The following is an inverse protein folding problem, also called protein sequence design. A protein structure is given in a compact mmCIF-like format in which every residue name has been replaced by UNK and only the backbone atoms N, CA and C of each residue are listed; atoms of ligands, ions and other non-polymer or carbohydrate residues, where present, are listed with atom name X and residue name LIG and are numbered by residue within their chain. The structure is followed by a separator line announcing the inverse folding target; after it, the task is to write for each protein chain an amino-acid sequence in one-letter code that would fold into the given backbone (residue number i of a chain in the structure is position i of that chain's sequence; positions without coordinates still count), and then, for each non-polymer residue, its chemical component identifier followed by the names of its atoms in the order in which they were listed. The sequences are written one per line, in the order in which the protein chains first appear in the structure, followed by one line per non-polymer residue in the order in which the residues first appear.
data_IF_117223416269
#
_entry.id   IF_117223416269
#
_cell.length_a   1.000
_cell.length_b   1.000
_cell.length_c   1.000
_cell.angle_alpha   90.00
_cell.angle_beta   90.00
_cell.angle_gamma   90.00
#
_symmetry.space_group_name_H-M   'P 1'
#
loop_
_entity.id
_entity.type
_entity.pdbx_description
1 polymer ?
#
# COMPACT_ATOMS: atom_id res chain seq x y z
N UNK A 1 3.89 31.57 -18.40
CA UNK A 1 2.49 30.76 -17.60
C UNK A 1 3.03 29.40 -16.84
N UNK A 2 3.33 28.50 -17.62
CA UNK A 2 3.98 27.41 -16.96
C UNK A 2 5.55 27.65 -16.81
N UNK A 3 6.62 28.00 -17.16
CA UNK A 3 7.43 29.21 -16.73
C UNK A 3 7.86 30.08 -15.65
N UNK A 4 6.82 30.65 -15.36
CA UNK A 4 6.53 31.07 -14.24
C UNK A 4 6.04 30.40 -12.89
N UNK A 5 5.18 29.55 -12.97
CA UNK A 5 4.85 28.05 -12.32
C UNK A 5 6.12 27.52 -11.89
N UNK A 6 7.06 27.32 -12.67
CA UNK A 6 8.11 26.37 -12.79
C UNK A 6 9.59 27.44 -11.66
N UNK A 7 8.63 28.58 -11.76
CA UNK A 7 10.38 29.41 -11.48
C UNK A 7 11.24 30.15 -12.06
N UNK A 8 11.39 29.77 -13.63
CA UNK A 8 12.21 30.01 -14.78
C UNK A 8 12.26 31.56 -14.78
N UNK A 9 11.05 32.25 -14.43
CA UNK A 9 10.75 33.79 -14.80
C UNK A 9 11.34 34.73 -13.40
N UNK A 10 11.07 34.25 -12.47
CA UNK A 10 11.54 34.71 -11.56
C UNK A 10 12.20 34.03 -9.98
N UNK A 11 12.84 32.74 -10.53
CA UNK A 11 13.37 32.21 -9.73
C UNK A 11 12.53 30.99 -8.62
N UNK A 12 11.48 31.59 -8.29
CA UNK A 12 10.77 30.96 -6.94
C UNK A 12 10.14 29.51 -7.82
N UNK A 13 9.98 28.49 -7.58
CA UNK A 13 9.00 27.49 -7.89
C UNK A 13 7.41 27.64 -7.08
N UNK A 14 6.93 27.52 -7.73
CA UNK A 14 5.35 27.94 -7.16
C UNK A 14 4.97 26.67 -6.58
N UNK A 15 3.70 26.58 -5.70
CA UNK A 15 3.36 25.25 -5.18
C UNK A 15 2.81 24.57 -6.56
N UNK A 16 3.14 23.23 -6.30
CA UNK A 16 3.38 22.19 -7.39
C UNK A 16 1.85 21.66 -7.27
N UNK A 17 0.86 21.97 -6.73
CA UNK A 17 -0.78 21.96 -6.68
C UNK A 17 -0.93 22.59 -7.37
N UNK A 18 -0.79 24.02 -7.69
CA UNK A 18 -1.29 25.04 -8.67
C UNK A 18 -0.98 24.35 -10.36
N UNK A 19 0.39 23.95 -10.22
CA UNK A 19 0.92 23.61 -11.59
C UNK A 19 -0.04 22.18 -11.95
N UNK A 20 -0.05 21.46 -11.21
CA UNK A 20 -1.05 20.19 -11.60
C UNK A 20 -2.20 20.33 -11.65
N UNK A 21 -3.24 21.25 -11.16
CA UNK A 21 -4.46 21.91 -11.57
C UNK A 21 -4.29 22.20 -12.99
N UNK A 22 -3.05 23.20 -13.39
CA UNK A 22 -2.94 23.80 -14.81
C UNK A 22 -2.51 22.60 -15.98
N UNK A 23 -1.99 21.46 -15.39
CA UNK A 23 -1.42 20.23 -16.45
C UNK A 23 -2.54 19.42 -17.13
N UNK A 24 -3.24 19.58 -15.41
CA UNK A 24 -5.39 18.41 -15.57
C UNK A 24 -5.81 19.44 -16.47
N UNK A 25 -5.99 20.65 -16.27
CA UNK A 25 -6.87 22.14 -16.52
C UNK A 25 -6.73 21.73 -18.68
N UNK A 26 -4.89 21.52 -19.04
CA UNK A 26 -5.23 21.62 -19.98
C UNK A 26 -5.04 20.11 -20.76
N UNK A 27 -5.04 19.29 -20.63
CA UNK A 27 -5.33 17.74 -20.25
C UNK A 27 -3.55 17.04 -21.14
N UNK A 28 -2.88 17.83 -20.22
CA UNK A 28 -1.33 17.63 -19.88
C UNK A 28 -1.36 16.33 -18.93
N UNK A 29 -1.58 15.18 -19.15
CA UNK A 29 -1.94 14.01 -18.26
C UNK A 29 -0.35 13.64 -17.69
N UNK A 30 0.51 13.10 -18.91
CA UNK A 30 2.17 13.03 -18.47
C UNK A 30 2.72 14.07 -17.88
N UNK A 31 2.95 15.64 -17.50
CA UNK A 31 3.58 16.10 -16.86
C UNK A 31 2.08 16.21 -15.66
N UNK A 32 1.32 16.22 -15.43
CA UNK A 32 0.43 16.40 -14.71
C UNK A 32 0.94 14.99 -13.61
N UNK A 33 1.30 13.59 -14.03
CA UNK A 33 1.55 12.44 -13.56
C UNK A 33 2.48 12.69 -12.73
N UNK A 34 3.69 13.56 -13.41
CA UNK A 34 5.03 13.82 -12.65
C UNK A 34 5.05 14.70 -11.31
N UNK A 35 3.89 15.74 -11.55
CA UNK A 35 3.48 16.59 -10.19
C UNK A 35 3.02 16.11 -9.10
N UNK A 36 2.02 14.75 -9.67
CA UNK A 36 0.82 14.32 -8.43
C UNK A 36 1.75 12.93 -8.05
N UNK A 37 3.61 13.30 -8.37
CA UNK A 37 4.32 12.31 -7.18
C UNK A 37 4.89 12.96 -6.38
N UNK A 38 5.30 14.21 -6.99
CA UNK A 38 5.78 14.99 -6.32
C UNK A 38 5.05 15.60 -5.71
N UNK A 39 3.96 16.06 -5.50
CA UNK A 39 3.05 16.28 -4.47
C UNK A 39 2.70 14.90 -3.42
N UNK A 40 2.49 13.95 -3.74
CA UNK A 40 1.82 13.06 -2.82
C UNK A 40 2.63 12.74 -1.92
N UNK A 41 4.26 12.43 -2.29
CA UNK A 41 5.35 12.25 -1.76
C UNK A 41 5.52 14.00 -0.93
N UNK A 42 5.43 15.31 -1.12
CA UNK A 42 5.68 16.17 -0.06
C UNK A 42 3.96 15.79 1.29
N UNK A 43 3.06 15.22 0.82
CA UNK A 43 1.75 15.11 1.18
C UNK A 43 2.34 13.71 2.44
N UNK A 44 3.13 12.73 1.96
CA UNK A 44 3.79 11.72 2.65
C UNK A 44 4.79 11.87 3.45
N UNK A 45 6.11 13.26 3.42
CA UNK A 45 6.42 13.83 4.10
C UNK A 45 5.99 14.60 5.50
N UNK A 46 4.55 14.84 5.31
CA UNK A 46 3.85 15.90 6.20
C UNK A 46 2.87 14.74 6.91
N UNK A 47 2.95 13.35 7.05
CA UNK A 47 1.82 12.33 7.49
C UNK A 47 0.35 12.33 7.15
N UNK A 48 0.27 13.38 6.19
CA UNK A 48 -1.41 12.95 5.22
C UNK A 48 -1.07 12.35 4.32
N UNK A 49 -1.22 10.91 4.83
CA UNK A 49 -1.18 9.65 3.62
C UNK A 49 -2.31 9.42 3.05
N UNK A 50 -3.44 9.69 3.14
CA UNK A 50 -4.78 9.72 2.87
C UNK A 50 -4.62 10.39 1.83
N UNK A 51 -4.27 11.70 2.08
CA UNK A 51 -4.07 12.79 0.92
C UNK A 51 -3.82 12.62 0.01
N UNK A 52 -2.34 11.35 0.00
CA UNK A 52 -1.42 11.23 -0.88
C UNK A 52 -1.68 10.58 -1.74
N UNK A 53 -2.32 9.33 -0.90
CA UNK A 53 -3.30 8.06 -1.55
C UNK A 53 -4.36 8.39 -2.68
N UNK A 54 -5.62 9.47 -1.81
CA UNK A 54 -6.45 9.73 -2.97
C UNK A 54 -6.16 10.56 -3.75
N UNK A 55 -4.92 11.51 -4.28
CA UNK A 55 -4.11 11.88 -5.36
C UNK A 55 -3.68 11.03 -6.61
N UNK A 56 -2.83 9.96 -5.52
CA UNK A 56 -2.12 8.97 -6.77
C UNK A 56 -3.23 8.45 -7.25
N UNK A 57 -4.17 7.91 -6.41
CA UNK A 57 -5.52 7.12 -7.15
C UNK A 57 -6.02 8.04 -7.97
N UNK A 58 -6.59 9.20 -7.85
CA UNK A 58 -7.37 10.33 -8.64
C UNK A 58 -6.49 10.52 -10.08
N UNK A 59 -4.98 10.42 -10.02
CA UNK A 59 -4.29 10.35 -11.24
C UNK A 59 -4.12 8.92 -11.96
N UNK A 60 -4.13 7.95 -11.19
CA UNK A 60 -3.64 6.83 -11.54
C UNK A 60 -5.61 6.57 -12.64
N UNK A 61 -6.38 7.07 -11.77
CA UNK A 61 -7.81 7.07 -13.23
C UNK A 61 -7.90 7.50 -14.02
N UNK A 62 -7.39 9.33 -14.09
CA UNK A 62 -7.45 9.63 -15.04
C UNK A 62 -6.37 9.22 -16.21
N UNK A 63 -5.19 8.59 -16.00
CA UNK A 63 -4.34 7.74 -17.31
C UNK A 63 -5.14 6.72 -18.06
N UNK A 64 -5.63 6.14 -16.73
CA UNK A 64 -6.93 4.82 -17.34
C UNK A 64 -7.56 5.15 -18.23
N UNK A 65 -8.44 5.86 -18.28
CA UNK A 65 -9.63 6.54 -19.11
C UNK A 65 -8.89 7.41 -20.10
N UNK A 66 -7.91 7.34 -19.67
CA UNK A 66 -6.95 8.73 -21.59
C UNK A 66 -5.98 7.10 -21.83
N UNK A 67 -6.36 5.86 -21.80
CA UNK A 67 -5.42 4.43 -22.33
C UNK A 67 -3.71 4.89 -22.51
N UNK A 68 -3.57 5.81 -20.97
CA UNK A 68 -2.31 6.08 -21.00
C UNK A 68 -1.26 5.13 -19.75
N UNK A 69 0.16 5.34 -20.43
CA UNK A 69 0.75 3.80 -19.77
C UNK A 69 0.80 4.51 -18.01
N UNK A 70 0.55 3.85 -17.23
CA UNK A 70 0.44 4.39 -15.93
C UNK A 70 2.39 4.26 -14.94
N UNK A 71 3.24 4.84 -14.83
CA UNK A 71 4.51 4.33 -14.48
C UNK A 71 4.21 3.48 -13.33
N UNK A 72 5.87 2.72 -13.33
CA UNK A 72 6.11 1.58 -11.99
C UNK A 72 5.37 2.10 -10.92
N UNK A 73 6.51 3.56 -10.71
CA UNK A 73 6.90 3.77 -9.64
C UNK A 73 5.39 4.76 -8.99
N UNK A 74 4.41 5.30 -9.73
CA UNK A 74 3.32 5.25 -9.12
C UNK A 74 2.37 4.35 -8.76
N UNK A 75 2.53 3.04 -9.55
CA UNK A 75 1.93 1.86 -9.30
C UNK A 75 2.75 1.49 -7.32
N UNK A 76 3.43 1.34 -7.69
CA UNK A 76 4.60 0.97 -6.34
C UNK A 76 3.91 1.84 -5.23
N UNK A 77 4.32 3.09 -5.20
CA UNK A 77 3.92 4.17 -4.15
C UNK A 77 2.16 3.99 -3.90
N UNK A 78 1.35 4.24 -5.03
CA UNK A 78 -0.27 3.87 -4.56
C UNK A 78 -0.48 2.62 -3.77
N UNK A 79 0.37 1.50 -3.85
CA UNK A 79 0.43 0.48 -3.70
C UNK A 79 0.20 0.41 -2.06
N UNK A 80 1.81 0.79 -1.88
CA UNK A 80 2.70 1.45 -0.36
C UNK A 80 1.55 2.06 0.26
N UNK A 81 0.70 3.07 0.23
CA UNK A 81 0.11 3.82 0.62
C UNK A 81 -1.47 2.76 0.81
N UNK A 82 -1.78 2.26 -0.18
CA UNK A 82 -3.17 1.43 0.00
C UNK A 82 -2.73 0.33 1.28
N UNK A 83 -1.68 0.04 1.10
CA UNK A 83 -1.26 -1.13 2.21
C UNK A 83 -1.55 -0.70 3.51
N UNK A 84 -0.59 0.71 3.73
CA UNK A 84 -0.73 1.24 5.14
C UNK A 84 -2.47 1.35 5.32
N UNK A 85 -3.36 2.05 4.38
CA UNK A 85 -4.69 2.08 4.77
C UNK A 85 -5.45 1.20 4.68
N UNK A 86 -4.98 -0.02 4.86
CA UNK A 86 -5.71 -1.56 5.01
C UNK A 86 -5.33 -1.83 6.24
N UNK A 87 -3.97 -1.64 6.57
CA UNK A 87 -3.63 -1.88 7.99
C UNK A 87 -5.08 -1.73 9.35
N UNK A 88 -5.70 -0.51 9.23
CA UNK A 88 -6.68 -0.29 10.18
C UNK A 88 -7.63 -1.00 10.37
N UNK A 89 -8.57 -1.66 9.09
CA UNK A 89 -8.89 -2.43 8.24
C UNK A 89 -9.43 -3.35 8.94
N UNK A 90 -8.09 -4.26 8.60
CA UNK A 90 -7.68 -5.82 8.90
C UNK A 90 -7.35 -5.77 10.23
N UNK A 91 -7.32 -4.88 10.94
CA UNK A 91 -6.87 -4.53 12.63
C UNK A 91 -8.57 -4.85 13.46
N UNK A 92 -9.52 -3.91 12.54
CA UNK A 92 -11.07 -3.90 13.17
C UNK A 92 -11.24 -5.21 13.08
N UNK A 93 -11.61 -5.73 11.76
CA UNK A 93 -11.87 -7.37 11.20
C UNK A 93 -11.61 -8.42 11.95
N UNK A 94 -9.86 -8.14 13.03
CA UNK A 94 -9.33 -9.53 13.75
C UNK A 94 -8.78 -10.04 12.88
N UNK A 95 -8.30 -9.56 11.90
CA UNK A 95 -7.52 -10.52 11.13
C UNK A 95 -6.13 -9.83 11.09
N UNK A 96 -5.53 -10.17 12.22
CA UNK A 96 -4.42 -9.93 13.02
C UNK A 96 -3.22 -10.21 11.64
N UNK A 97 -3.51 -11.50 11.32
CA UNK A 97 -1.95 -12.04 10.66
C UNK A 97 -1.96 -11.39 9.11
N UNK A 98 -2.98 -10.88 8.43
CA UNK A 98 -3.15 -9.72 6.98
C UNK A 98 -2.62 -8.56 7.63
N UNK A 99 -3.29 -7.86 8.83
CA UNK A 99 -2.61 -6.85 9.35
C UNK A 99 -1.02 -7.06 9.87
N UNK A 100 -0.24 -7.95 10.15
CA UNK A 100 0.91 -7.53 10.16
C UNK A 100 1.38 -7.70 9.08
N UNK A 101 1.16 -9.02 8.17
CA UNK A 101 1.91 -8.67 6.32
C UNK A 101 1.90 -7.42 5.97
N UNK A 102 0.89 -7.35 5.98
CA UNK A 102 0.82 -5.12 5.50
C UNK A 102 1.66 -4.29 6.24
N UNK A 103 2.03 -4.41 8.14
CA UNK A 103 2.76 -3.66 8.49
C UNK A 103 4.10 -3.66 8.19
N UNK A 104 4.55 -4.94 7.92
CA UNK A 104 6.20 -6.00 7.65
C UNK A 104 6.52 -5.14 5.76
N UNK A 105 5.48 -4.95 5.03
CA UNK A 105 5.67 -4.46 3.97
C UNK A 105 5.85 -2.89 3.77
N UNK A 106 5.03 -1.96 4.93
CA UNK A 106 4.88 -0.95 5.43
C UNK A 106 6.28 0.30 5.67
N UNK A 107 6.92 -1.58 7.02
CA UNK A 107 7.75 -1.62 8.00
C UNK A 107 9.51 -1.19 6.87
N UNK A 108 9.31 -2.58 6.09
CA UNK A 108 10.58 -2.22 4.91
C UNK A 108 10.63 -1.03 4.32
N UNK A 109 9.44 0.15 4.35
CA UNK A 109 9.44 1.13 3.45
C UNK A 109 9.09 2.47 4.24
N UNK A 110 9.61 2.45 5.69
CA UNK A 110 9.99 3.42 6.68
C UNK A 110 10.36 4.70 6.21
N UNK A 111 11.27 4.72 5.38
CA UNK A 111 11.50 5.88 5.10
C UNK A 111 10.65 7.02 3.93
N UNK A 112 9.87 6.33 4.09
CA UNK A 112 8.23 6.71 3.05
C UNK A 112 7.22 7.35 4.08
N UNK A 113 7.37 7.06 5.50
CA UNK A 113 6.30 7.45 6.65
C UNK A 113 7.42 8.08 7.82
N UNK A 114 7.69 9.09 7.31
CA UNK A 114 9.21 10.17 8.50
C UNK A 114 7.85 10.34 9.66
N UNK A 115 7.13 10.65 9.46
CA UNK A 115 5.73 11.36 10.26
C UNK A 115 5.43 10.29 11.57
N UNK A 116 5.65 9.14 11.17
CA UNK A 116 5.08 7.66 11.57
C UNK A 116 5.52 6.77 11.78
N UNK A 117 7.17 6.81 11.69
CA UNK A 117 8.21 6.07 12.08
C UNK A 117 7.40 4.94 13.49
N UNK A 118 7.35 5.65 14.58
CA UNK A 118 7.27 5.04 16.00
C UNK A 118 6.07 4.25 16.02
N UNK A 119 4.93 5.04 15.73
CA UNK A 119 3.44 4.41 15.20
C UNK A 119 3.98 3.32 14.64
N UNK A 120 4.15 2.98 13.51
CA UNK A 120 3.86 1.82 12.62
C UNK A 120 4.93 0.85 12.90
N UNK A 121 6.38 1.25 13.47
CA UNK A 121 6.90 -0.04 13.98
C UNK A 121 6.26 -0.42 14.82
N UNK A 122 5.76 0.49 16.17
CA UNK A 122 4.90 -0.03 17.20
C UNK A 122 3.68 -0.86 16.85
N UNK A 123 3.28 -0.79 16.37
CA UNK A 123 2.26 -2.11 15.46
C UNK A 123 2.55 -3.02 14.87
N UNK A 124 3.53 -3.18 14.22
CA UNK A 124 4.15 -3.89 13.44
C UNK A 124 4.72 -4.88 14.48
N UNK A 125 5.27 -4.58 15.58
CA UNK A 125 5.93 -5.33 16.70
C UNK A 125 4.77 -6.16 17.14
N UNK A 126 3.50 -5.07 17.69
CA UNK A 126 2.57 -5.96 18.20
C UNK A 126 1.66 -6.84 17.38
N UNK A 127 1.56 -6.45 16.25
CA UNK A 127 0.91 -7.61 15.12
C UNK A 127 1.42 -8.52 14.88
N UNK A 128 2.44 -8.74 14.74
CA UNK A 128 3.66 -9.50 14.32
C UNK A 128 3.73 -10.64 16.02
N UNK A 129 4.22 -10.20 16.64
CA UNK A 129 4.00 -11.10 18.25
C UNK A 129 3.23 -11.82 18.26
N UNK A 130 1.38 -10.78 18.46
CA UNK A 130 0.09 -11.50 17.97
C UNK A 130 0.15 -12.74 17.65
N UNK A 131 0.60 -12.65 16.29
CA UNK A 131 0.25 -13.82 15.22
C UNK A 131 1.14 -14.97 15.25
N UNK A 132 2.37 -14.93 16.21
CA UNK A 132 3.34 -15.60 16.31
C UNK A 132 4.50 -15.61 15.32
N UNK A 133 4.50 -14.14 14.70
CA UNK A 133 5.76 -13.81 13.78
C UNK A 133 6.82 -12.83 14.33
N UNK A 134 7.43 -14.23 15.21
CA UNK A 134 8.50 -13.85 16.68
C UNK A 134 9.78 -13.33 15.93
N UNK A 135 10.19 -13.71 14.69
CA UNK A 135 11.41 -13.41 14.23
C UNK A 135 11.29 -11.57 13.92
N UNK A 136 10.36 -11.86 13.15
CA UNK A 136 10.26 -10.29 12.53
C UNK A 136 10.08 -9.10 13.86
N UNK A 137 8.89 -9.76 14.42
CA UNK A 137 8.30 -8.93 15.40
C UNK A 137 10.23 -8.43 17.36
N UNK A 138 10.69 -9.36 16.95
CA UNK A 138 11.76 -8.90 17.83
C UNK A 138 12.54 -8.39 16.74
N UNK A 139 13.33 -8.09 15.72
CA UNK A 139 13.73 -7.03 14.74
C UNK A 139 13.49 -6.25 14.97
N UNK A 140 12.44 -5.85 14.70
CA UNK A 140 11.37 -4.47 14.43
C UNK A 140 11.49 -3.64 16.11
N UNK A 141 11.07 -4.71 16.92
CA UNK A 141 11.62 -4.32 18.58
C UNK A 141 12.90 -3.93 19.09
N UNK A 142 14.08 -4.50 18.45
CA UNK A 142 15.54 -3.75 18.57
C UNK A 142 15.15 -2.72 17.69
N UNK A 143 15.23 -2.88 16.57
CA UNK A 143 15.04 -1.39 16.06
C UNK A 143 14.32 0.16 16.77
N UNK A 144 13.14 -0.47 17.28
CA UNK A 144 12.39 0.13 18.22
C UNK A 144 13.01 0.83 19.83
N UNK A 145 13.92 -0.29 19.98
CA UNK A 145 14.78 0.31 21.46
C UNK A 145 16.04 1.18 20.88
N UNK A 146 16.45 1.38 19.73
CA UNK A 146 17.45 2.19 20.07
C UNK A 146 17.37 3.89 20.39
N UNK A 147 17.83 4.42 20.80
CA UNK A 147 17.80 5.50 21.45
C UNK A 147 17.01 6.94 20.98
N UNK A 148 17.35 6.74 19.42
CA UNK A 148 15.99 7.19 18.53
C UNK A 148 15.01 7.23 18.67
N UNK A 149 14.40 6.73 19.11
CA UNK A 149 12.86 6.00 19.06
C UNK A 149 12.15 5.72 20.31
N UNK A 150 12.91 4.93 21.19
CA UNK A 150 12.98 4.22 22.73
C UNK A 150 11.45 5.65 23.45
N UNK A 151 12.31 6.86 23.53
CA UNK A 151 11.54 7.89 23.74
C UNK A 151 10.33 8.55 23.53
N UNK A 152 10.14 7.75 22.28
CA UNK A 152 8.50 8.47 21.86
C UNK A 152 7.72 6.98 21.87
N UNK A 153 8.11 6.06 22.36
CA UNK A 153 7.14 4.74 22.19
C UNK A 153 6.37 5.40 23.75
N UNK A 154 4.81 4.65 23.27
CA UNK A 154 4.15 5.03 24.14
C UNK A 154 4.23 3.95 25.78
N UNK A 155 4.00 4.03 26.76
CA UNK A 155 4.73 4.16 28.05
C UNK A 155 3.47 2.02 28.34
N UNK A 156 2.21 2.11 27.59
CA UNK A 156 1.76 1.33 27.45
C UNK A 156 2.43 0.19 26.72
N UNK A 157 3.09 0.36 25.70
CA UNK A 157 3.74 -0.69 24.84
C UNK A 157 5.11 -0.90 25.42
N UNK A 158 6.00 0.08 25.89
CA UNK A 158 7.41 0.29 26.18
C UNK A 158 7.80 -1.29 26.88
N UNK A 159 7.12 -1.53 27.91
CA UNK A 159 7.24 -2.75 28.59
C UNK A 159 7.17 -4.00 28.10
N UNK A 160 6.02 -4.21 27.64
CA UNK A 160 5.69 -5.14 26.29
C UNK A 160 6.77 -5.52 25.06
N UNK A 161 7.25 -4.75 24.39
CA UNK A 161 8.59 -4.38 23.82
C UNK A 161 9.78 -4.68 23.98
N UNK A 162 9.74 -4.36 25.62
CA UNK A 162 11.66 -4.42 26.13
C UNK A 162 11.11 -5.98 26.87
N UNK A 163 10.14 -6.69 26.72
CA UNK A 163 9.93 -8.01 27.01
C UNK A 163 10.05 -8.79 26.38
N UNK A 164 9.42 -8.33 24.89
CA UNK A 164 10.04 -8.77 23.50
C UNK A 164 11.81 -9.34 23.31
N UNK A 165 12.57 -7.87 23.45
CA UNK A 165 13.95 -7.66 23.17
C UNK A 165 14.71 -9.33 24.12
N UNK A 166 14.04 -8.79 25.51
CA UNK A 166 15.05 -9.47 26.40
C UNK A 166 14.56 -11.17 26.65
N UNK A 167 13.78 -11.41 25.55
CA UNK A 167 13.24 -12.80 25.32
C UNK A 167 13.75 -13.01 23.71
N UNK A 168 14.56 -12.74 23.72
CA UNK A 168 15.11 -13.15 22.57
C UNK A 168 14.82 -14.85 22.14
N UNK A 169 14.23 -14.81 20.54
CA UNK A 169 13.88 -16.08 20.13
C UNK A 169 15.46 -17.15 20.46
N UNK A 170 15.31 -18.16 21.24
CA UNK A 170 15.92 -19.23 21.23
C UNK A 170 15.40 -20.28 20.19
N UNK A 171 16.58 -20.45 18.91
CA UNK A 171 17.02 -20.78 18.12
C UNK A 171 16.37 -20.36 16.54
N UNK A 172 16.97 -20.79 15.69
CA UNK A 172 16.54 -19.96 14.40
C UNK A 172 14.80 -20.25 14.39
N UNK A 173 13.98 -19.16 14.73
CA UNK A 173 12.82 -18.72 14.31
C UNK A 173 12.89 -18.55 13.34
N UNK A 174 12.06 -19.49 11.73
CA UNK A 174 11.26 -18.59 10.84
C UNK A 174 9.95 -18.20 11.08
N UNK A 175 9.56 -17.63 10.41
CA UNK A 175 8.14 -17.04 10.31
C UNK A 175 7.58 -17.72 9.49
N UNK A 176 7.05 -18.79 9.64
CA UNK A 176 6.62 -19.81 8.65
C UNK A 176 5.12 -19.26 7.94
N UNK A 177 4.37 -18.29 8.91
CA UNK A 177 3.28 -17.36 8.42
C UNK A 177 3.62 -16.62 7.22
N UNK A 178 4.73 -15.50 7.78
CA UNK A 178 6.00 -15.05 6.48
C UNK A 178 5.57 -15.38 5.48
N UNK A 179 5.93 -17.12 5.22
CA UNK A 179 6.55 -17.31 3.87
C UNK A 179 5.20 -17.91 2.83
N UNK A 180 3.71 -17.49 2.97
CA UNK A 180 2.67 -18.01 2.32
C UNK A 180 2.94 -17.51 1.00
N UNK A 181 3.14 -18.53 0.66
CA UNK A 181 2.60 -18.40 -1.59
C UNK A 181 1.58 -18.37 -2.15
N UNK A 182 1.22 -18.03 -3.44
CA UNK A 182 0.26 -18.31 -4.34
C UNK A 182 1.20 -17.92 -5.64
N UNK A 183 0.12 -18.68 -6.63
CA UNK A 183 0.92 -18.90 -8.09
C UNK A 183 0.78 -17.21 -8.49
N UNK A 184 1.42 -16.94 -9.82
CA UNK A 184 1.83 -15.64 -10.71
C UNK A 184 0.57 -15.85 -11.47
N UNK A 185 -0.23 -15.00 -11.70
CA UNK A 185 -1.68 -15.06 -12.46
C UNK A 185 -0.78 -15.14 -14.24
N UNK A 186 -0.04 -14.51 -14.62
CA UNK A 186 1.11 -15.02 -15.88
C UNK A 186 1.71 -16.15 -15.86
N UNK A 187 2.42 -16.25 -15.13
CA UNK A 187 3.54 -17.62 -15.30
C UNK A 187 3.45 -19.29 -14.47
N UNK A 188 2.59 -18.77 -13.42
CA UNK A 188 2.32 -19.45 -12.61
C UNK A 188 3.40 -20.14 -11.70
N UNK A 189 4.09 -19.39 -11.96
CA UNK A 189 5.35 -19.55 -10.32
C UNK A 189 4.80 -19.32 -9.01
N UNK A 190 5.23 -19.84 -8.16
CA UNK A 190 4.80 -19.34 -7.01
C UNK A 190 5.66 -18.45 -6.38
N UNK A 191 5.02 -17.33 -5.43
CA UNK A 191 6.03 -16.21 -5.28
C UNK A 191 4.99 -16.02 -3.99
N UNK A 192 5.80 -15.17 -3.23
CA UNK A 192 5.39 -15.07 -1.83
C UNK A 192 4.06 -13.77 -1.90
N UNK A 193 3.24 -14.05 -1.11
CA UNK A 193 1.83 -13.42 -1.55
C UNK A 193 1.98 -11.82 -1.48
N UNK A 194 2.28 -11.15 -0.95
CA UNK A 194 2.89 -9.99 -0.70
C UNK A 194 3.95 -9.61 -1.35
N UNK A 195 4.67 -9.83 -2.21
CA UNK A 195 5.22 -9.29 -2.87
C UNK A 195 4.43 -9.26 -4.98
N UNK A 196 4.38 -8.35 -5.57
CA UNK A 196 3.77 -8.12 -6.74
C UNK A 196 4.51 -7.43 -7.61
N UNK A 197 5.69 -8.28 -7.86
CA UNK A 197 7.00 -8.22 -9.29
C UNK A 197 7.32 -9.64 -9.59
N UNK A 198 7.01 -10.33 -10.12
CA UNK A 198 7.35 -11.64 -10.48
C UNK A 198 8.66 -11.80 -10.46
N UNK A 199 9.24 -12.73 -9.95
CA UNK A 199 10.82 -13.08 -10.28
C UNK A 199 11.37 -13.85 -11.05
N UNK A 200 10.25 -14.48 -11.61
CA UNK A 200 10.28 -15.35 -13.04
C UNK A 200 10.01 -14.63 -13.78
N UNK A 201 8.50 -13.90 -13.91
CA UNK A 201 8.54 -13.21 -15.68
C UNK A 201 8.34 -11.95 -15.45
N UNK A 202 9.05 -11.04 -14.18
CA UNK A 202 9.39 -9.99 -14.21
C UNK A 202 8.53 -9.31 -14.40
N UNK A 203 6.95 -9.71 -14.45
CA UNK A 203 5.71 -8.56 -14.54
C UNK A 203 5.31 -8.01 -13.59
N UNK A 204 4.72 -7.14 -12.84
CA UNK A 204 4.07 -6.38 -12.05
C UNK A 204 3.01 -6.59 -12.12
N UNK A 205 2.48 -7.35 -11.04
CA UNK A 205 1.26 -7.78 -10.63
C UNK A 205 0.28 -6.82 -10.03
N UNK A 206 -0.89 -6.60 -10.47
CA UNK A 206 -2.09 -6.03 -9.83
C UNK A 206 -2.36 -7.15 -8.38
N UNK A 207 -2.27 -5.93 -7.23
CA UNK A 207 -3.04 -6.32 -6.20
C UNK A 207 -4.65 -6.30 -5.49
N UNK A 208 -4.56 -7.35 -5.01
CA UNK A 208 -5.87 -7.35 -4.18
C UNK A 208 -6.45 -6.01 -3.21
N UNK A 209 -7.22 -5.24 -3.93
CA UNK A 209 -7.37 -3.87 -2.73
C UNK A 209 -8.35 -4.34 -1.32
N UNK A 210 -8.15 -5.95 -1.55
CA UNK A 210 -9.32 -5.70 -0.18
C UNK A 210 -7.85 -6.81 0.80
N UNK A 211 -6.94 -6.87 0.48
CA UNK A 211 -5.99 -8.00 1.09
C UNK A 211 -4.44 -7.32 1.37
N UNK A 212 -4.43 -6.58 -0.09
CA UNK A 212 -2.97 -6.30 -0.21
C UNK A 212 -1.81 -6.97 -1.05
N UNK A 213 -2.24 -7.93 -1.26
CA UNK A 213 -2.04 -9.20 -1.68
C UNK A 213 -1.27 -9.02 -3.17
N UNK A 214 -0.54 -9.68 -4.22
CA UNK A 214 -1.05 -10.10 -5.44
C UNK A 214 -2.13 -10.66 -5.70
N UNK A 215 -2.88 -10.49 -6.83
CA UNK A 215 -3.92 -11.64 -7.31
C UNK A 215 -3.77 -12.92 -7.70
N UNK A 216 -4.12 -13.70 -7.76
CA UNK A 216 -3.77 -15.18 -8.21
C UNK A 216 -5.10 -15.22 -9.67
N UNK A 217 -5.34 -16.13 -10.29
CA UNK A 217 -6.57 -16.01 -11.41
C UNK A 217 -7.41 -16.43 -11.44
N UNK A 218 -7.66 -16.84 -10.28
CA UNK A 218 -9.75 -17.66 -10.08
C UNK A 218 -9.94 -16.50 -8.39
N UNK A 219 -11.31 -16.71 -8.38
CA UNK A 219 -11.76 -15.60 -7.22
C UNK A 219 -11.29 -14.66 -7.20
N UNK A 220 -11.50 -13.55 -8.78
CA UNK A 220 -11.38 -12.60 -8.71
C UNK A 220 -12.50 -11.60 -8.70
N UNK A 221 -12.49 -10.26 -8.54
CA UNK A 221 -13.68 -9.67 -8.91
C UNK A 221 -13.04 -7.98 -9.01
N UNK A 222 -13.86 -7.07 -9.50
CA UNK A 222 -13.12 -5.56 -9.86
C UNK A 222 -14.26 -4.80 -8.92
N UNK A 223 -14.18 -3.88 -8.37
CA UNK A 223 -14.98 -2.97 -7.69
C UNK A 223 -15.96 -2.34 -9.38
N UNK A 224 -17.30 -2.12 -9.16
CA UNK A 224 -17.71 -1.51 -10.27
C UNK A 224 -17.43 0.24 -10.66
N UNK A 225 -17.17 0.52 -9.96
CA UNK A 225 -16.79 2.17 -9.56
C UNK A 225 -15.44 2.59 -9.69
N UNK A 226 -14.48 1.73 -9.40
CA UNK A 226 -13.08 2.22 -9.64
C UNK A 226 -12.42 0.89 -10.86
N UNK A 227 -13.10 -0.32 -10.62
CA UNK A 227 -12.31 -1.01 -11.72
C UNK A 227 -10.87 -1.69 -11.39
N UNK A 228 -10.76 -1.66 -10.00
CA UNK A 228 -9.65 -1.91 -9.53
C UNK A 228 -9.50 -3.88 -8.80
N UNK A 229 -9.22 -4.81 -9.13
CA UNK A 229 -9.45 -5.86 -8.71
C UNK A 229 -9.03 -6.15 -7.54
N UNK A 230 -9.51 -7.73 -7.13
CA UNK A 230 -9.53 -7.88 -5.36
C UNK A 230 -10.15 -9.22 -5.53
N UNK A 231 -9.84 -10.15 -4.62
CA UNK A 231 -10.23 -11.36 -4.47
C UNK A 231 -11.15 -11.39 -3.96
N UNK A 232 -12.35 -11.98 -4.77
CA UNK A 232 -13.80 -12.34 -4.57
C UNK A 232 -14.13 -12.42 -3.57
N UNK A 233 -13.96 -12.98 -2.41
CA UNK A 233 -14.21 -13.66 -1.20
C UNK A 233 -13.67 -12.64 -0.10
N UNK A 234 -12.49 -12.16 -0.17
CA UNK A 234 -12.18 -11.16 0.31
C UNK A 234 -12.82 -9.72 0.59
N UNK A 235 -13.29 -9.45 -0.93
CA UNK A 235 -13.79 -7.97 -1.08
C UNK A 235 -14.93 -8.11 -0.56
N UNK A 236 -15.68 -9.15 -0.54
CA UNK A 236 -16.90 -9.12 0.27
C UNK A 236 -16.94 -8.98 1.78
N UNK A 237 -16.07 -9.49 2.78
CA UNK A 237 -15.98 -9.38 4.39
C UNK A 237 -15.34 -8.48 4.16
N UNK A 238 -14.36 -7.73 3.26
CA UNK A 238 -13.93 -5.96 3.25
C UNK A 238 -15.26 -5.30 3.35
N UNK A 239 -15.89 -5.14 2.65
CA UNK A 239 -17.37 -4.17 2.39
C UNK A 239 -18.06 -4.39 3.52
N UNK A 240 -18.10 -5.99 4.68
CA UNK A 240 -19.38 -5.82 5.71
C UNK A 240 -18.56 -5.22 6.81
N UNK A 241 -16.89 -5.02 6.94
CA UNK A 241 -16.80 -4.09 7.64
C UNK A 241 -16.53 -2.70 7.18
N UNK A 242 -16.44 -2.14 6.37
CA UNK A 242 -16.38 -0.99 5.83
C UNK A 242 -17.75 -0.24 5.53
N UNK A 243 -18.56 -1.17 5.64
CA UNK A 243 -20.13 -0.35 5.86
C UNK A 243 -20.83 -0.29 4.19
N UNK A 244 -20.45 -1.37 3.54
CA UNK A 244 -20.44 -1.14 1.53
C UNK A 244 -19.16 -0.46 0.87
N UNK A 245 -18.45 0.32 2.08
CA UNK A 245 -17.12 1.23 1.41
C UNK A 245 -16.13 0.66 0.73
N UNK A 246 -15.78 0.69 -0.69
CA UNK A 246 -14.35 0.11 -1.41
C UNK A 246 -13.27 1.02 -0.45
N UNK A 247 -12.66 0.11 -0.32
CA UNK A 247 -11.03 0.52 0.34
C UNK A 247 -10.50 0.96 -0.12
N UNK A 248 -10.51 0.82 -1.73
CA UNK A 248 -9.77 1.74 -2.60
C UNK A 248 -10.18 3.08 -3.28
N UNK A 249 -11.58 2.92 -3.94
CA UNK A 249 -11.93 4.40 -4.19
C UNK A 249 -12.50 5.23 -3.09
N UNK A 250 -13.29 4.28 -2.23
CA UNK A 250 -14.37 5.22 -0.92
C UNK A 250 -16.05 5.55 -1.44
N UNK A 251 -15.95 4.71 -2.51
CA UNK A 251 -17.32 4.86 -3.04
C UNK A 251 -18.24 3.54 -2.23
N UNK A 252 -19.85 3.50 -2.01
CA UNK A 252 -20.32 2.70 -1.62
C UNK A 252 -21.07 1.96 -2.69
N UNK A 253 -20.56 0.26 -2.08
CA UNK A 253 -20.97 -0.97 -2.87
C UNK A 253 -21.58 -1.73 -2.57
N UNK A 254 -22.59 -2.29 -3.17
CA UNK A 254 -23.06 -3.41 -3.21
C UNK A 254 -22.36 -4.12 -3.20
N UNK A 255 -22.00 -5.35 -2.70
CA UNK A 255 -21.47 -6.62 -3.07
C UNK A 255 -22.46 -7.83 -3.71
N UNK A 256 -23.20 -7.34 -4.45
CA UNK A 256 -23.79 -8.17 -5.39
C UNK A 256 -23.81 -7.47 -6.67
N UNK A 257 -22.87 -6.29 -6.83
CA UNK A 257 -22.77 -5.70 -7.69
C UNK A 257 -21.14 -5.42 -8.14
N UNK A 258 -20.73 -6.75 -8.01
CA UNK A 258 -18.97 -7.23 -7.74
C UNK A 258 -18.92 -7.64 -9.38
N UNK A 259 -18.32 -6.89 -9.96
CA UNK A 259 -18.55 -7.58 -11.11
C UNK A 259 -16.79 -8.53 -11.28
N UNK A 260 -16.97 -9.66 -11.69
CA UNK A 260 -16.62 -10.87 -12.01
C UNK A 260 -15.44 -10.99 -13.65
N UNK A 261 -13.97 -11.36 -12.45
CA UNK A 261 -13.01 -11.08 -13.29
C UNK A 261 -12.56 -12.36 -14.49
N UNK A 262 -13.30 -12.83 -15.37
CA UNK A 262 -12.43 -14.40 -16.10
C UNK A 262 -10.88 -14.39 -16.41
N UNK A 263 -10.78 -13.10 -17.06
CA UNK A 263 -9.51 -12.60 -17.93
C UNK A 263 -8.68 -11.39 -17.41
N UNK A 264 -7.88 -11.97 -16.57
CA UNK A 264 -7.22 -11.36 -15.57
C UNK A 264 -6.18 -10.11 -16.25
N UNK A 265 -5.46 -10.52 -17.77
CA UNK A 265 -4.63 -9.99 -18.42
C UNK A 265 -4.85 -8.33 -18.34
N UNK A 266 -6.02 -7.75 -19.20
CA UNK A 266 -6.23 -5.90 -18.99
C UNK A 266 -6.11 -5.35 -17.44
N UNK A 267 -5.50 -6.22 -16.50
CA UNK A 267 -5.22 -5.30 -15.08
C UNK A 267 -3.69 -5.68 -14.90
N UNK A 268 -3.19 -6.48 -16.03
CA UNK A 268 -1.67 -6.72 -16.01
C UNK A 268 -1.21 -6.06 -17.30
N UNK A 269 -0.37 -4.96 -16.27
CA UNK A 269 0.32 -3.82 -17.28
C UNK A 269 1.13 -4.17 -17.76
N UNK A 270 1.21 -4.13 -19.03
CA UNK A 270 2.14 -4.76 -20.00
C UNK A 270 2.95 -3.69 -20.06
N UNK A 271 4.03 -3.54 -19.58
CA UNK A 271 5.34 -3.55 -19.63
C UNK A 271 5.51 -3.41 -21.33
N UNK A 272 5.28 -2.41 -21.96
CA UNK A 272 5.70 -1.83 -23.31
C UNK A 272 6.65 -0.58 -23.24
#
# INVERSE_FOLDING_TARGET
LIEYLLGETDGVPKDPKLLFRLYMAKRQFKEAAKAAMIIANQEQIAGNYRSAHDLLFSMYQELKRNNLTIASDMRASLTLLHRYTLVRTHVKRGNHLVAAKLLLEVAKNISQFPSHVVPILTSTVIECHRTGLRKSAFEYAVMLMRSEFRNQIDAKYAKKIESIVRKAPRGGLEDEGAYETSPCPVCEANLPCMDFICGQCKTTLPICIATGQHIVREDVAACPECDFPALKVEFMKILETTENQCTMCGEEIEAMRLVEIDNILPYIGTGT
#
